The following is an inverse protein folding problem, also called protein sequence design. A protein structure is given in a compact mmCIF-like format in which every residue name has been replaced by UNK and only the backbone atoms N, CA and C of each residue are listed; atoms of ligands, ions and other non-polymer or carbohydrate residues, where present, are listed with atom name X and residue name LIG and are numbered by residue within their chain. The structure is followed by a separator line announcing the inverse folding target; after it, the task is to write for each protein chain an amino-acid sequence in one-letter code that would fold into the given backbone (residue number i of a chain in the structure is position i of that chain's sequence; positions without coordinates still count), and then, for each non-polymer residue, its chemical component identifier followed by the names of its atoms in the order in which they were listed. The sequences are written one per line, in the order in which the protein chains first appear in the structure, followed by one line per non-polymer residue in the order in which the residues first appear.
data_IF_479488843006
#
_entry.id   IF_479488843006
#
_cell.length_a   1.000
_cell.length_b   1.000
_cell.length_c   1.000
_cell.angle_alpha   90.00
_cell.angle_beta   90.00
_cell.angle_gamma   90.00
#
_symmetry.space_group_name_H-M   'P 1'
#
loop_
_entity.id
_entity.type
_entity.pdbx_description
1 polymer ?
#
# COMPACT_ATOMS: atom_id res chain seq x y z
N UNK A 1 0.91 4.41 -17.68
CA UNK A 1 0.58 3.35 -16.76
C UNK A 1 -0.89 3.07 -16.32
N UNK A 2 -1.35 2.04 -16.32
CA UNK A 2 -2.57 1.66 -15.65
C UNK A 2 -2.17 1.04 -14.07
N UNK A 3 -2.96 1.21 -12.91
CA UNK A 3 -2.54 0.15 -12.01
C UNK A 3 -3.83 -0.13 -11.61
N UNK A 4 -3.79 -1.21 -11.09
CA UNK A 4 -5.22 -2.21 -10.70
C UNK A 4 -4.87 -3.04 -9.73
N UNK A 5 -5.70 -2.89 -8.27
CA UNK A 5 -5.84 -4.38 -7.37
C UNK A 5 -7.03 -5.07 -8.22
N UNK A 6 -6.20 -5.96 -8.95
CA UNK A 6 -6.80 -7.44 -9.21
C UNK A 6 -8.06 -7.94 -8.86
N UNK A 7 -7.20 -7.97 -7.19
CA UNK A 7 -7.83 -9.17 -6.30
C UNK A 7 -9.30 -8.20 -5.74
N UNK A 8 -9.33 -6.90 -5.76
CA UNK A 8 -10.38 -6.21 -5.37
C UNK A 8 -11.12 -6.02 -6.48
N UNK A 9 -10.88 -5.93 -7.53
CA UNK A 9 -11.65 -6.35 -9.10
C UNK A 9 -12.07 -7.71 -8.94
N UNK A 10 -11.55 -8.70 -8.91
CA UNK A 10 -11.78 -9.88 -8.52
C UNK A 10 -13.46 -10.02 -7.41
N UNK A 11 -12.90 -9.74 -6.51
CA UNK A 11 -13.98 -9.38 -5.44
C UNK A 11 -15.09 -8.92 -5.49
N UNK A 12 -15.15 -7.66 -6.45
CA UNK A 12 -16.48 -6.77 -7.37
C UNK A 12 -17.65 -7.73 -7.88
N UNK A 13 -16.49 -8.47 -8.25
CA UNK A 13 -17.47 -9.31 -9.33
C UNK A 13 -17.81 -10.59 -8.61
N UNK A 14 -17.53 -10.79 -7.42
CA UNK A 14 -18.28 -12.34 -6.62
C UNK A 14 -16.75 -13.00 -6.32
N UNK A 15 -16.00 -13.11 -6.87
CA UNK A 15 -14.70 -14.23 -7.01
C UNK A 15 -14.06 -14.06 -5.67
N UNK A 16 -13.64 -14.18 -5.03
CA UNK A 16 -12.86 -14.97 -3.33
C UNK A 16 -11.65 -15.20 -3.71
N UNK A 17 -11.00 -15.16 -4.34
CA UNK A 17 -9.67 -16.27 -4.34
C UNK A 17 -8.53 -15.98 -3.48
N UNK A 18 -8.85 -15.28 -2.24
CA UNK A 18 -7.92 -15.31 -1.17
C UNK A 18 -9.07 -15.03 0.19
N UNK A 19 -8.31 -15.11 1.32
CA UNK A 19 -9.04 -14.61 2.57
C UNK A 19 -8.70 -13.23 3.14
N UNK A 20 -9.90 -12.80 3.64
CA UNK A 20 -9.53 -11.29 4.42
C UNK A 20 -8.11 -11.67 5.18
N UNK A 21 -7.25 -10.90 5.64
CA UNK A 21 -6.60 -10.87 6.34
C UNK A 21 -7.13 -10.45 7.75
N UNK A 22 -7.78 -9.11 7.34
CA UNK A 22 -8.22 -8.34 8.84
C UNK A 22 -9.98 -7.94 9.32
N UNK A 23 -10.57 -9.23 7.99
CA UNK A 23 -11.99 -8.79 8.13
C UNK A 23 -12.76 -7.64 7.14
N UNK A 24 -11.78 -6.86 6.73
CA UNK A 24 -12.30 -5.89 5.92
C UNK A 24 -13.12 -6.48 4.96
N UNK A 25 -14.12 -6.54 4.53
CA UNK A 25 -15.51 -6.48 3.85
C UNK A 25 -16.38 -5.93 2.94
N UNK A 26 -16.13 -4.62 3.13
CA UNK A 26 -16.98 -3.67 2.49
C UNK A 26 -15.55 -2.96 1.54
N UNK A 27 -16.86 -2.28 0.14
CA UNK A 27 -16.13 -1.77 -0.83
C UNK A 27 -15.76 -0.33 -0.10
N UNK A 28 -14.42 -0.22 -0.27
CA UNK A 28 -13.43 1.26 0.08
C UNK A 28 -14.39 2.32 -0.60
N UNK A 29 -14.54 3.33 0.47
CA UNK A 29 -15.11 4.79 -0.94
C UNK A 29 -14.19 5.46 -1.79
N UNK A 30 -14.76 6.00 -2.64
CA UNK A 30 -13.81 6.92 -3.41
C UNK A 30 -13.25 7.86 -2.39
N UNK A 31 -11.84 9.00 -3.58
CA UNK A 31 -11.29 9.90 -2.76
C UNK A 31 -12.10 11.00 -2.23
N UNK A 32 -11.92 11.40 -1.11
CA UNK A 32 -12.16 12.48 -0.23
C UNK A 32 -12.77 13.88 -1.13
N UNK A 33 -11.60 13.63 -2.45
CA UNK A 33 -11.45 14.87 -3.72
C UNK A 33 -11.49 14.09 -4.75
N UNK A 34 -11.70 14.76 -5.85
CA UNK A 34 -12.12 14.54 -7.21
C UNK A 34 -10.97 15.00 -8.41
N UNK A 35 -9.90 15.89 -7.75
CA UNK A 35 -9.15 16.61 -8.16
C UNK A 35 -7.48 15.97 -8.69
N UNK A 36 -7.50 15.12 -8.52
CA UNK A 36 -6.43 13.80 -9.09
C UNK A 36 -6.28 13.98 -10.59
N UNK A 37 -7.17 14.38 -11.39
CA UNK A 37 -6.96 14.48 -12.74
C UNK A 37 -5.90 15.93 -12.96
N UNK A 38 -4.71 16.05 -13.04
CA UNK A 38 -3.88 16.80 -13.29
C UNK A 38 -3.49 17.34 -15.14
N UNK A 39 -4.25 17.28 -15.57
CA UNK A 39 -4.05 17.93 -17.27
C UNK A 39 -3.03 19.10 -17.72
N UNK A 40 -3.01 20.14 -16.54
CA UNK A 40 -2.43 21.19 -16.53
C UNK A 40 -1.27 20.91 -15.32
N UNK A 41 -0.24 21.35 -16.22
CA UNK A 41 1.15 21.64 -15.16
C UNK A 41 0.76 22.49 -14.20
N UNK A 42 0.92 22.12 -13.07
CA UNK A 42 0.85 23.02 -11.48
C UNK A 42 2.05 24.01 -10.82
N UNK A 43 1.45 24.46 -9.79
CA UNK A 43 3.00 25.20 -9.25
C UNK A 43 3.92 24.46 -9.04
N UNK A 44 5.48 24.37 -9.26
CA UNK A 44 6.59 23.77 -8.98
C UNK A 44 6.71 23.64 -7.87
N UNK A 45 6.95 24.70 -6.74
CA UNK A 45 6.54 24.79 -5.35
C UNK A 45 5.96 23.85 -4.19
N UNK A 46 4.44 24.28 -4.91
CA UNK A 46 3.89 23.28 -4.94
C UNK A 46 4.02 21.96 -4.93
N UNK A 47 3.98 21.58 -5.88
CA UNK A 47 4.57 20.29 -6.32
C UNK A 47 5.77 19.01 -5.57
N UNK A 48 7.02 20.61 -5.54
CA UNK A 48 8.03 20.15 -4.53
C UNK A 48 7.82 20.32 -3.29
N UNK A 49 6.71 20.91 -2.34
CA UNK A 49 6.65 20.93 -1.07
C UNK A 49 5.43 19.39 -0.48
N UNK A 50 4.89 18.59 -1.74
CA UNK A 50 4.18 17.65 -1.93
C UNK A 50 5.52 16.49 -1.90
N UNK A 51 6.53 16.72 -2.42
CA UNK A 51 7.42 15.84 -2.63
C UNK A 51 8.07 15.38 -1.35
N UNK A 52 8.76 16.84 -0.42
CA UNK A 52 9.54 16.91 0.11
C UNK A 52 8.34 16.02 1.36
N UNK A 53 7.05 16.64 1.56
CA UNK A 53 6.73 15.73 2.67
C UNK A 53 6.78 14.31 2.60
N UNK A 54 6.51 13.71 1.60
CA UNK A 54 6.23 12.11 0.93
C UNK A 54 8.29 11.69 1.50
N UNK A 55 9.12 12.18 0.91
CA UNK A 55 10.42 12.29 1.09
C UNK A 55 10.50 11.99 3.07
N UNK A 56 10.46 13.08 3.60
CA UNK A 56 10.28 13.06 4.86
C UNK A 56 9.09 11.50 5.42
N UNK A 57 7.89 11.27 4.95
CA UNK A 57 7.39 10.51 6.04
C UNK A 57 8.03 8.95 5.56
N UNK A 58 8.69 9.25 3.96
CA UNK A 58 9.43 7.94 3.71
C UNK A 58 11.00 7.27 4.70
N UNK A 59 11.34 8.82 5.10
CA UNK A 59 12.69 8.28 5.92
C UNK A 59 12.46 8.19 7.37
N UNK A 60 11.10 8.86 7.83
CA UNK A 60 11.09 8.38 9.22
C UNK A 60 10.51 6.70 8.98
N UNK A 61 9.51 6.27 7.73
CA UNK A 61 9.21 4.46 8.23
C UNK A 61 10.24 3.73 8.19
N UNK A 62 11.44 4.67 7.42
CA UNK A 62 12.49 3.47 7.53
C UNK A 62 13.74 3.83 7.86
N UNK A 63 13.31 4.37 8.88
CA UNK A 63 14.76 4.57 9.81
C UNK A 63 14.34 4.05 11.51
N UNK A 64 12.62 3.65 11.42
CA UNK A 64 12.46 3.20 12.48
C UNK A 64 11.67 1.57 11.91
N UNK A 65 12.39 0.42 11.11
CA UNK A 65 12.15 -0.66 10.51
C UNK A 65 10.53 -1.07 10.36
N UNK A 66 10.25 0.28 9.87
CA UNK A 66 8.71 0.22 9.42
C UNK A 66 7.63 0.21 10.84
N UNK A 67 8.38 0.71 11.83
CA UNK A 67 7.58 0.49 13.19
C UNK A 67 7.79 1.81 13.56
N UNK A 68 6.97 2.93 12.49
CA UNK A 68 6.57 3.93 12.84
C UNK A 68 5.71 4.48 14.39
N UNK A 69 6.38 5.13 15.72
CA UNK A 69 5.27 5.46 17.00
C UNK A 69 4.24 6.81 15.93
N UNK A 70 3.18 6.44 16.85
CA UNK A 70 1.98 7.27 16.03
C UNK A 70 2.38 8.82 16.50
N UNK A 71 3.56 9.13 17.07
CA UNK A 71 3.97 10.74 17.46
C UNK A 71 4.55 11.21 16.34
N UNK A 72 5.20 9.76 15.95
CA UNK A 72 6.52 10.49 14.42
C UNK A 72 5.52 10.41 13.17
N UNK A 73 4.35 9.33 13.30
CA UNK A 73 3.33 9.53 11.96
C UNK A 73 2.85 10.62 11.95
N UNK A 74 2.14 11.00 13.08
CA UNK A 74 1.54 12.75 13.17
C UNK A 74 2.16 13.60 12.77
N UNK A 75 3.18 13.64 12.52
CA UNK A 75 4.16 14.74 11.82
C UNK A 75 3.53 15.28 10.71
N UNK A 76 3.70 14.10 9.55
CA UNK A 76 3.33 13.78 8.25
C UNK A 76 2.22 13.40 7.66
N UNK A 77 1.16 12.87 8.86
CA UNK A 77 -0.05 12.62 8.51
C UNK A 77 -1.25 13.50 9.10
N UNK A 78 -2.38 13.30 8.64
CA UNK A 78 -3.49 13.89 9.50
C UNK A 78 -3.99 12.74 10.26
N UNK A 79 -4.45 13.21 11.43
CA UNK A 79 -5.27 12.49 12.20
C UNK A 79 -6.09 10.93 11.54
N UNK A 80 -7.32 11.84 10.92
CA UNK A 80 -8.57 11.13 10.13
C UNK A 80 -7.96 10.74 8.58
N UNK A 81 -6.19 10.67 8.44
CA UNK A 81 -6.05 10.16 7.24
C UNK A 81 -6.63 9.30 6.61
N UNK A 82 -6.92 8.99 5.55
CA UNK A 82 -7.45 7.24 4.74
C UNK A 82 -5.98 7.00 4.06
N UNK A 83 -5.96 5.79 4.20
CA UNK A 83 -4.82 4.45 3.41
C UNK A 83 -5.39 3.43 2.87
N UNK A 84 -5.78 3.71 1.69
CA UNK A 84 -6.59 2.29 0.88
C UNK A 84 -5.25 1.77 0.40
N UNK A 85 -5.29 0.61 1.40
CA UNK A 85 -4.51 -0.82 1.13
C UNK A 85 -5.37 -1.54 0.11
N UNK A 86 -4.10 -2.71 -0.60
CA UNK A 86 -5.16 -3.60 -1.60
C UNK A 86 -6.03 -4.31 -0.53
N UNK A 87 -6.78 -5.46 -1.98
CA UNK A 87 -7.53 -6.33 -0.77
C UNK A 87 -7.00 -7.43 -0.28
N UNK A 88 -7.77 -7.80 0.83
CA UNK A 88 -6.51 -8.95 2.05
C UNK A 88 -6.73 -7.77 3.02
N UNK A 89 -5.77 -6.90 2.67
CA UNK A 89 -6.00 -5.53 4.15
C UNK A 89 -6.79 -4.97 4.13
N UNK A 90 -7.18 -4.24 2.75
CA UNK A 90 -8.25 -3.37 3.06
C UNK A 90 -8.13 -1.87 3.44
N UNK A 91 -8.93 -0.78 3.64
CA UNK A 91 -8.57 0.68 3.69
C UNK A 91 -8.79 0.69 5.55
N UNK A 92 -8.23 1.74 5.54
CA UNK A 92 -8.20 2.38 7.11
C UNK A 92 -8.56 4.00 7.20
N UNK A 93 -8.96 4.26 8.11
CA UNK A 93 -9.24 5.68 8.41
C UNK A 93 -8.66 6.54 9.23
N UNK A 94 -7.93 6.29 10.35
CA UNK A 94 -6.91 6.94 11.24
C UNK A 94 -5.91 6.32 11.46
N UNK A 95 -4.57 7.14 11.83
CA UNK A 95 -3.21 6.53 11.66
C UNK A 95 -3.30 5.43 13.14
N UNK A 96 -4.53 4.99 13.78
CA UNK A 96 -4.71 4.35 14.68
C UNK A 96 -4.63 2.94 14.58
N UNK A 97 -5.57 3.25 13.43
CA UNK A 97 -6.29 2.16 12.40
C UNK A 97 -5.96 1.47 11.44
N UNK A 98 -4.45 2.08 11.10
CA UNK A 98 -3.61 2.23 9.97
C UNK A 98 -2.33 1.21 10.42
N UNK A 99 -2.00 1.70 11.69
CA UNK A 99 -1.10 0.50 12.73
C UNK A 99 -1.61 -0.49 13.59
N UNK A 100 -2.93 -0.53 13.63
CA UNK A 100 -3.56 -2.02 13.74
C UNK A 100 -3.72 -2.94 12.88
N UNK A 101 -4.19 -2.38 11.33
CA UNK A 101 -4.70 -3.29 10.33
C UNK A 101 -3.70 -3.39 9.68
N UNK A 102 -2.82 -2.69 9.22
CA UNK A 102 -1.48 -2.92 8.44
C UNK A 102 -0.26 -2.71 9.48
N UNK A 103 0.35 -1.85 9.73
CA UNK A 103 1.21 -1.69 10.30
C UNK A 103 1.69 -3.07 11.03
N UNK A 104 1.08 -3.22 12.02
CA UNK A 104 1.16 -4.30 13.04
C UNK A 104 1.67 -5.98 12.47
N UNK A 105 0.02 -6.11 11.57
CA UNK A 105 0.25 -7.25 10.94
C UNK A 105 1.49 -7.30 9.48
N UNK A 106 1.75 -6.33 9.08
CA UNK A 106 2.99 -6.24 8.19
C UNK A 106 4.42 -6.73 8.58
N UNK A 107 4.55 -6.05 9.88
CA UNK A 107 5.66 -6.21 11.03
C UNK A 107 6.00 -7.28 11.45
N UNK A 108 4.39 -8.26 12.10
CA UNK A 108 4.67 -9.64 12.49
C UNK A 108 4.46 -10.57 11.48
N UNK A 109 4.07 -10.30 10.37
CA UNK A 109 4.11 -11.60 9.22
C UNK A 109 4.90 -11.33 8.46
N UNK A 110 6.46 -10.46 8.94
CA UNK A 110 7.38 -10.47 7.69
C UNK A 110 8.96 -10.32 8.08
N UNK A 111 9.67 -11.43 8.01
CA UNK A 111 10.84 -11.78 8.45
C UNK A 111 12.02 -10.89 7.82
N UNK A 112 12.81 -10.68 8.09
CA UNK A 112 14.06 -10.24 7.24
C UNK A 112 14.04 -9.63 5.98
N UNK A 113 12.99 -8.31 6.73
CA UNK A 113 12.47 -6.78 5.53
C UNK A 113 14.09 -6.18 5.39
N UNK A 114 13.83 -6.11 3.78
CA UNK A 114 15.01 -5.44 3.45
C UNK A 114 14.82 -4.01 2.11
N UNK A 115 14.71 -2.84 2.63
CA UNK A 115 14.01 -1.60 1.75
C UNK A 115 15.31 -1.69 0.64
N UNK A 116 14.91 -1.46 -0.51
CA UNK A 116 15.98 -1.33 -2.19
C UNK A 116 15.75 0.29 -2.15
N UNK A 117 14.80 0.82 -1.78
CA UNK A 117 14.56 2.16 -2.71
C UNK A 117 13.37 2.41 -3.58
N UNK A 118 13.73 3.39 -4.46
CA UNK A 118 13.05 3.50 -5.08
C UNK A 118 12.97 4.17 -6.62
N UNK A 119 12.85 3.44 -7.63
CA UNK A 119 13.31 3.69 -8.66
C UNK A 119 12.63 4.80 -9.49
N UNK A 120 11.83 5.52 -8.90
CA UNK A 120 11.20 6.56 -9.44
C UNK A 120 10.57 7.24 -8.49
N UNK A 121 10.27 8.73 -8.17
CA UNK A 121 9.51 9.78 -7.65
C UNK A 121 8.92 10.92 -8.51
N UNK A 122 7.75 10.84 -8.39
CA UNK A 122 7.07 11.72 -8.82
C UNK A 122 5.90 12.68 -8.23
N UNK A 123 5.66 13.87 -8.99
CA UNK A 123 4.87 15.34 -7.89
C UNK A 123 4.45 15.98 -8.56
N UNK A 124 3.18 16.43 -8.56
CA UNK A 124 2.42 17.36 -9.24
C UNK A 124 1.12 17.80 -8.53
N UNK A 125 1.10 19.43 -8.00
CA UNK A 125 0.47 20.08 -6.98
C UNK A 125 0.32 19.37 -5.74
N UNK A 126 -1.00 18.85 -5.67
CA UNK A 126 -0.96 18.10 -3.87
C UNK A 126 -0.78 16.80 -3.85
N UNK A 127 -0.46 16.27 -5.42
CA UNK A 127 0.11 14.47 -5.35
C UNK A 127 1.08 14.20 -5.63
N UNK A 128 1.69 13.04 -4.80
CA UNK A 128 3.38 13.06 -4.61
C UNK A 128 3.25 11.08 -4.66
N UNK A 129 4.10 10.99 -5.19
CA UNK A 129 4.10 9.34 -5.12
C UNK A 129 5.33 8.45 -5.41
N UNK A 130 5.85 7.97 -5.39
CA UNK A 130 7.21 6.74 -5.93
C UNK A 130 6.74 5.18 -6.54
N UNK A 131 7.72 4.48 -6.60
CA UNK A 131 7.86 3.36 -7.37
C UNK A 131 8.58 2.56 -7.11
N UNK A 132 8.67 1.19 -6.16
CA UNK A 132 9.64 0.75 -5.75
C UNK A 132 9.51 -0.66 -6.50
N UNK A 133 10.57 -0.87 -7.26
CA UNK A 133 11.02 -2.00 -8.62
C UNK A 133 12.04 -2.92 -8.21
N UNK A 134 12.06 -3.65 -7.23
CA UNK A 134 11.77 -4.51 -6.05
C UNK A 134 11.96 -3.15 -4.99
N UNK A 135 10.55 -2.54 -4.29
CA UNK A 135 10.79 -1.77 -3.39
C UNK A 135 11.56 -2.63 -2.04
N UNK A 136 10.82 -4.02 -1.59
CA UNK A 136 10.91 -5.14 -0.54
C UNK A 136 11.67 -5.68 -1.34
N UNK A 137 12.35 -6.56 -0.09
CA UNK A 137 12.49 -8.17 0.09
C UNK A 137 12.09 -8.67 1.38
N UNK A 138 11.62 -10.22 1.55
CA UNK A 138 11.11 -10.42 2.54
C UNK A 138 10.91 -12.06 2.69
N UNK A 139 10.79 -12.37 3.87
CA UNK A 139 10.19 -13.85 4.04
C UNK A 139 8.95 -13.71 4.87
N UNK A 140 8.05 -14.47 4.56
CA UNK A 140 6.80 -14.62 5.50
C UNK A 140 6.79 -15.86 7.03
N UNK A 141 6.95 -14.69 7.74
CA UNK A 141 6.80 -15.61 9.72
C UNK A 141 5.42 -16.25 9.58
N UNK A 142 4.77 -16.52 8.91
CA UNK A 142 3.27 -16.69 9.01
C UNK A 142 2.71 -15.87 8.83
N UNK A 143 0.23 -16.09 8.86
CA UNK A 143 0.31 -15.08 9.29
C UNK A 143 -0.47 -13.60 8.51
N UNK A 144 0.68 -13.24 6.93
CA UNK A 144 0.95 -12.26 6.62
C UNK A 144 -0.19 -12.83 5.35
N UNK A 145 -1.61 -12.14 5.22
CA UNK A 145 -2.36 -12.50 4.35
C UNK A 145 -2.87 -14.25 4.38
N UNK A 146 -2.58 -15.01 5.21
CA UNK A 146 -3.12 -16.35 5.77
C UNK A 146 -1.79 -17.00 4.85
N UNK A 147 -0.81 -16.47 4.44
CA UNK A 147 0.34 -16.85 4.08
C UNK A 147 1.47 -18.10 5.30
N UNK A 148 1.79 -19.45 4.93
CA UNK A 148 2.38 -19.82 5.69
C UNK A 148 3.58 -19.29 6.16
N UNK A 149 4.57 -19.62 7.23
CA UNK A 149 6.01 -19.56 7.37
C UNK A 149 6.52 -20.15 5.95
N UNK A 150 7.67 -19.32 5.41
CA UNK A 150 8.87 -19.71 4.69
C UNK A 150 10.29 -19.28 4.53
N UNK A 151 11.04 -19.97 4.15
CA UNK A 151 12.07 -20.23 4.28
C UNK A 151 12.65 -19.16 2.98
N UNK A 152 11.59 -19.07 1.98
CA UNK A 152 12.38 -18.22 0.60
C UNK A 152 12.10 -16.39 0.68
N UNK A 153 13.42 -15.95 0.35
CA UNK A 153 13.31 -14.46 0.07
C UNK A 153 12.31 -14.20 -1.03
N UNK A 154 11.35 -13.39 -0.83
CA UNK A 154 10.68 -12.91 -2.04
C UNK A 154 10.68 -10.96 -2.27
N UNK A 155 10.11 -10.60 -3.32
CA UNK A 155 10.38 -9.38 -3.80
C UNK A 155 8.72 -8.75 -3.82
N UNK A 156 8.80 -7.72 -3.08
CA UNK A 156 7.46 -6.73 -2.91
C UNK A 156 7.93 -6.04 -3.83
N UNK A 157 6.97 -5.44 -5.19
CA UNK A 157 6.99 -4.34 -5.89
C UNK A 157 5.63 -3.67 -5.46
N UNK A 158 6.01 -1.80 -5.56
CA UNK A 158 5.13 -1.07 -5.06
C UNK A 158 5.03 -0.25 -5.70
N UNK A 159 4.18 0.74 -5.66
CA UNK A 159 3.43 1.86 -6.35
C UNK A 159 2.44 2.49 -5.18
N UNK A 160 2.87 3.59 -4.93
CA UNK A 160 2.44 4.42 -3.68
C UNK A 160 2.23 5.77 -4.46
N UNK A 161 1.20 6.01 -3.79
CA UNK A 161 0.31 7.75 -4.27
C UNK A 161 -0.19 8.42 -3.20
N UNK A 162 0.37 9.56 -2.94
CA UNK A 162 0.15 10.48 -1.96
C UNK A 162 -0.68 11.49 -2.37
N UNK A 163 -1.49 12.48 -1.24
CA UNK A 163 -2.55 13.09 -1.25
C UNK A 163 -2.24 14.07 -0.23
N UNK A 164 -1.63 15.28 -0.35
CA UNK A 164 -1.26 16.43 0.25
C UNK A 164 -2.75 17.33 0.35
N UNK A 165 -3.13 17.13 1.68
CA UNK A 165 -3.57 18.39 2.09
C UNK A 165 -3.33 19.54 3.29
N UNK A 166 -3.06 20.71 3.09
CA UNK A 166 -2.53 21.80 3.63
C UNK A 166 -0.86 21.09 4.21
N UNK A 167 -0.39 20.75 4.69
CA UNK A 167 1.21 20.45 5.42
C UNK A 167 1.21 18.85 5.86
N UNK A 168 0.07 18.06 5.59
CA UNK A 168 0.15 16.94 5.69
C UNK A 168 -0.82 16.12 4.73
N UNK A 169 -0.13 14.48 4.69
CA UNK A 169 -0.89 13.77 3.53
C UNK A 169 -2.13 13.58 4.50
N UNK A 170 -3.04 13.34 3.77
CA UNK A 170 -4.32 13.43 3.82
C UNK A 170 -5.14 12.07 3.55
N UNK A 171 -4.48 11.07 2.12
CA UNK A 171 -4.32 10.06 1.40
C UNK A 171 -3.76 9.73 0.80
N UNK A 172 -3.70 7.90 1.35
CA UNK A 172 -2.75 7.17 0.51
C UNK A 172 -3.36 5.78 -0.12
N UNK A 173 -3.08 5.42 -1.53
CA UNK A 173 -3.25 4.65 -1.90
C UNK A 173 -1.84 3.79 -2.67
N UNK A 174 -2.10 2.55 -2.17
CA UNK A 174 -1.04 1.51 -2.28
C UNK A 174 -1.66 0.50 -3.19
N UNK A 175 -0.45 0.30 -4.51
CA UNK A 175 -0.63 -0.86 -5.42
C UNK A 175 0.71 -1.44 -5.06
N UNK A 176 -0.10 -2.50 -4.55
CA UNK A 176 0.91 -4.08 -4.39
C UNK A 176 0.93 -4.98 -5.34
N UNK A 177 1.88 -5.56 -5.92
CA UNK A 177 2.08 -6.62 -6.98
C UNK A 177 2.02 -8.45 -7.16
N UNK A 178 0.45 -7.97 -5.89
CA UNK A 178 -0.09 -9.08 -5.04
C UNK A 178 0.42 -10.38 -6.58
N UNK A 179 -0.14 -10.29 -7.79
CA UNK A 179 -0.08 -11.46 -8.04
C UNK A 179 1.35 -11.96 -8.39
N UNK A 180 2.27 -11.36 -8.16
CA UNK A 180 3.84 -11.53 -8.46
C UNK A 180 4.45 -12.00 -6.75
N UNK A 181 3.62 -11.58 -5.68
CA UNK A 181 4.54 -11.55 -4.66
C UNK A 181 3.88 -12.61 -4.19
N UNK A 182 2.58 -13.26 -4.47
CA UNK A 182 1.65 -14.70 -3.96
C UNK A 182 2.57 -15.67 -5.02
N UNK A 183 2.76 -15.45 -6.44
CA UNK A 183 3.07 -16.35 -6.82
C UNK A 183 4.71 -16.79 -6.71
N UNK A 184 5.46 -15.82 -6.33
CA UNK A 184 6.67 -16.25 -5.58
C UNK A 184 6.75 -17.80 -4.20
N UNK A 185 5.34 -17.33 -3.83
CA UNK A 185 5.35 -18.55 -2.65
C UNK A 185 4.29 -19.55 -2.97
N UNK A 186 4.60 -19.50 -4.19
CA UNK A 186 3.28 -20.93 -4.83
C UNK A 186 1.83 -20.66 -4.96
N UNK A 187 1.49 -19.61 -4.76
CA UNK A 187 0.26 -18.83 -4.21
C UNK A 187 -0.62 -18.68 -5.98
N UNK A 188 -0.60 -19.68 -6.69
CA UNK A 188 -1.49 -18.53 -7.95
C UNK A 188 -2.99 -18.04 -8.27
N UNK A 189 -3.22 -17.03 -7.78
CA UNK A 189 -4.41 -16.22 -7.62
C UNK A 189 -5.02 -16.71 -8.80
N UNK A 190 -4.58 -16.62 -10.56
CA UNK A 190 -5.59 -16.62 -11.53
C UNK A 190 -5.90 -17.85 -11.72
N UNK A 191 -5.14 -19.16 -11.30
CA UNK A 191 -4.97 -20.45 -11.33
C UNK A 191 -6.88 -20.90 -10.36
N UNK A 192 -6.37 -20.10 -9.58
CA UNK A 192 -7.79 -20.10 -8.22
C UNK A 192 -9.03 -19.85 -8.75
N UNK A 193 -8.17 -18.73 -9.15
CA UNK A 193 -10.11 -18.01 -9.84
C UNK A 193 -10.68 -18.43 -10.85
N UNK A 194 -9.98 -19.02 -11.95
CA UNK A 194 -10.18 -20.18 -12.99
C UNK A 194 -10.76 -21.37 -12.41
N UNK A 195 -10.35 -21.95 -11.61
CA UNK A 195 -10.95 -22.84 -10.91
C UNK A 195 -12.86 -22.27 -10.03
N UNK A 196 -12.69 -21.41 -9.43
CA UNK A 196 -14.34 -21.07 -9.10
C UNK A 196 -14.71 -20.83 -10.10
N UNK A 197 -14.49 -20.27 -11.28
CA UNK A 197 -15.19 -20.07 -12.45
C UNK A 197 -15.94 -21.02 -13.02
N UNK A 198 -15.04 -22.10 -13.04
CA UNK A 198 -15.35 -23.35 -14.22
C UNK A 198 -16.32 -24.02 -13.57
N UNK A 199 -16.81 -24.16 -12.28
CA UNK A 199 -17.30 -24.99 -11.64
C UNK A 199 -19.32 -25.61 -11.58
#
# INVERSE_FOLDING_TARGET
ALFCDIISLMKQAGLNPLPLQTGADFITPGPRTHDGLLFDKKDHKESQKTLDLVNKMCIDLTSSDMESPIDELKETWQDDMIWYGPSGIGATYTIDRYQEQHQGPFSDGLDNLKFHGHVCRIAEGNYAGWFGWPNLTMKTSGNFMGLPKTEKTVEMRVVDIYRREGNKLAENWIFIDLLYFLMQQGVDVLNRTEKIVNI
#
